data_IF_600657952711
#
_entry.id   IF_600657952711
#
_cell.length_a   1.000
_cell.length_b   1.000
_cell.length_c   1.000
_cell.angle_alpha   90.00
_cell.angle_beta   90.00
_cell.angle_gamma   90.00
#
_symmetry.space_group_name_H-M   'P 1'
#
loop_
_entity.id
_entity.type
_entity.pdbx_description
1 polymer ?
#
# COMPACT_ATOMS: atom_id res chain seq x y z
N UNK A 1 9.65 18.48 42.93
CA UNK A 1 8.81 19.07 42.28
C UNK A 1 8.66 20.23 40.95
N UNK A 2 9.78 21.42 41.44
CA UNK A 2 9.87 22.15 39.82
C UNK A 2 10.61 21.91 38.56
N UNK A 3 11.97 20.79 39.02
CA UNK A 3 12.28 20.36 38.06
C UNK A 3 11.48 19.67 37.20
N UNK A 4 10.91 18.76 38.11
CA UNK A 4 9.98 17.42 37.01
C UNK A 4 8.54 18.44 35.97
N UNK A 5 8.70 19.25 36.94
CA UNK A 5 7.44 19.94 35.72
C UNK A 5 8.30 20.63 34.68
N UNK A 6 9.45 20.54 34.47
CA UNK A 6 9.80 21.50 32.95
C UNK A 6 10.67 20.23 32.51
N UNK A 7 10.63 19.01 32.49
CA UNK A 7 10.82 17.77 32.12
C UNK A 7 9.91 17.55 31.16
N UNK A 8 8.51 17.52 31.39
CA UNK A 8 7.20 17.29 31.03
C UNK A 8 6.85 18.41 30.07
N UNK A 9 7.19 20.00 30.41
CA UNK A 9 6.43 20.62 29.47
C UNK A 9 7.47 20.45 27.93
N UNK A 10 9.13 20.53 28.40
CA UNK A 10 9.92 19.90 26.58
C UNK A 10 9.48 18.58 26.53
N UNK A 11 8.96 17.41 27.15
CA UNK A 11 8.34 16.48 26.45
C UNK A 11 7.22 16.67 25.56
N UNK A 12 6.69 17.46 25.76
CA UNK A 12 5.14 18.12 25.35
C UNK A 12 5.54 18.80 24.04
N UNK A 13 6.34 19.71 24.01
CA UNK A 13 7.20 20.63 23.08
C UNK A 13 7.84 19.38 22.00
N UNK A 14 8.48 18.16 22.35
CA UNK A 14 9.23 17.55 21.11
C UNK A 14 8.07 16.62 20.54
N UNK A 15 6.78 16.22 20.59
CA UNK A 15 5.15 15.78 20.53
C UNK A 15 4.78 16.10 19.10
N UNK A 16 5.18 17.23 18.76
CA UNK A 16 4.87 17.78 17.34
C UNK A 16 6.00 17.42 16.73
N UNK A 17 6.27 16.26 16.29
CA UNK A 17 6.42 15.39 15.13
C UNK A 17 5.40 16.51 13.62
N UNK A 18 5.52 17.35 13.40
CA UNK A 18 5.02 17.86 11.99
C UNK A 18 4.96 17.39 11.51
N UNK A 19 3.76 16.58 11.19
CA UNK A 19 3.04 16.01 10.42
C UNK A 19 3.49 16.36 8.97
N UNK A 20 4.55 15.91 7.83
CA UNK A 20 4.51 16.08 6.91
C UNK A 20 4.15 15.91 6.01
N UNK A 21 2.90 16.49 5.46
CA UNK A 21 2.06 16.59 4.03
C UNK A 21 2.58 16.11 3.08
N UNK A 22 2.18 15.22 2.30
CA UNK A 22 2.74 15.23 0.66
C UNK A 22 1.31 15.43 -0.28
N UNK A 23 1.58 16.09 -1.28
CA UNK A 23 0.82 16.86 -2.22
C UNK A 23 0.29 15.42 -2.81
N UNK A 24 -0.94 15.53 -2.93
CA UNK A 24 -1.36 14.25 -3.68
C UNK A 24 -2.10 14.70 -5.07
N UNK A 25 -2.44 14.19 -5.96
CA UNK A 25 -2.05 14.79 -7.53
C UNK A 25 -2.88 13.35 -8.61
N UNK A 26 -3.70 13.79 -9.41
CA UNK A 26 -4.40 13.09 -10.28
C UNK A 26 -5.34 12.29 -9.73
N UNK A 27 -5.77 12.86 -8.94
CA UNK A 27 -7.12 11.90 -8.07
C UNK A 27 -8.35 11.83 -9.36
N UNK A 28 -8.53 10.48 -9.90
CA UNK A 28 -9.32 10.04 -11.19
C UNK A 28 -10.27 8.95 -10.48
N UNK A 29 -11.66 8.38 -10.65
CA UNK A 29 -11.74 7.50 -10.65
C UNK A 29 -12.89 6.69 -11.81
N UNK A 30 -12.95 5.72 -11.68
CA UNK A 30 -13.48 4.55 -12.97
C UNK A 30 -14.54 3.58 -12.41
N UNK A 31 -15.33 2.99 -13.49
CA UNK A 31 -16.79 2.44 -12.72
C UNK A 31 -17.53 2.99 -11.76
N UNK A 32 -18.13 2.16 -11.08
CA UNK A 32 -19.17 2.50 -10.10
C UNK A 32 -18.38 3.34 -9.11
N UNK A 33 -17.58 3.65 -8.90
CA UNK A 33 -16.97 5.07 -7.86
C UNK A 33 -16.72 6.38 -9.09
N UNK A 34 -17.17 6.67 -9.91
CA UNK A 34 -17.29 7.73 -10.46
C UNK A 34 -18.69 8.36 -11.11
N UNK A 35 -19.84 7.35 -10.74
CA UNK A 35 -20.86 7.66 -11.24
C UNK A 35 -21.88 8.58 -10.54
N UNK A 36 -21.82 8.77 -9.07
CA UNK A 36 -22.63 9.65 -8.64
C UNK A 36 -22.50 11.16 -8.51
N UNK A 37 -21.81 11.94 -9.40
CA UNK A 37 -21.71 13.18 -9.83
C UNK A 37 -21.32 14.57 -8.25
N UNK A 38 -20.88 13.30 -7.70
CA UNK A 38 -20.09 14.57 -6.57
C UNK A 38 -18.60 14.98 -6.98
N UNK A 39 -18.12 15.61 -5.88
CA UNK A 39 -16.57 16.21 -6.25
C UNK A 39 -15.86 15.17 -6.10
N UNK A 40 -15.97 13.65 -6.09
CA UNK A 40 -14.99 12.45 -6.29
C UNK A 40 -14.24 12.22 -4.63
N UNK A 41 -13.46 11.39 -4.50
CA UNK A 41 -12.66 10.97 -3.03
C UNK A 41 -11.94 12.27 -3.30
N UNK A 42 -11.63 12.28 -1.91
CA UNK A 42 -10.48 13.09 -1.28
C UNK A 42 -9.21 12.18 -0.69
N UNK A 43 -8.43 12.33 -1.23
CA UNK A 43 -7.24 11.53 -0.85
C UNK A 43 -5.20 12.59 -0.05
N UNK A 44 -5.51 11.88 1.19
CA UNK A 44 -4.34 12.83 1.46
C UNK A 44 -3.28 11.76 1.76
N UNK A 45 -1.49 12.29 1.66
CA UNK A 45 -0.63 11.18 2.01
C UNK A 45 -0.11 11.99 3.29
N UNK A 46 0.75 11.22 4.69
CA UNK A 46 1.51 12.17 5.40
C UNK A 46 2.79 10.87 5.49
N UNK A 47 3.82 11.67 5.41
CA UNK A 47 5.11 10.48 5.94
C UNK A 47 4.39 10.45 7.83
N UNK A 48 4.89 9.26 7.84
CA UNK A 48 5.16 9.02 8.92
C UNK A 48 6.46 8.15 9.91
N UNK A 49 7.10 7.43 8.81
CA UNK A 49 8.32 6.89 9.10
C UNK A 49 9.32 7.01 7.91
N UNK A 50 10.38 7.28 8.14
CA UNK A 50 11.53 7.48 7.10
C UNK A 50 12.77 7.45 7.19
N UNK A 51 13.83 6.32 7.17
CA UNK A 51 15.30 6.19 6.77
C UNK A 51 15.59 6.94 5.17
N UNK A 52 15.98 7.77 5.31
CA UNK A 52 16.32 8.37 3.34
C UNK A 52 15.43 9.06 2.37
N UNK A 53 14.45 9.16 3.26
CA UNK A 53 13.13 10.26 2.69
C UNK A 53 13.15 11.22 3.46
N UNK A 54 12.25 12.33 2.60
CA UNK A 54 12.31 13.77 3.49
C UNK A 54 10.86 14.75 3.07
N UNK A 55 10.08 15.46 3.58
CA UNK A 55 9.26 16.01 2.79
C UNK A 55 9.90 17.69 2.68
N UNK A 56 9.87 17.90 1.21
CA UNK A 56 10.42 19.10 0.83
C UNK A 56 9.32 20.17 0.15
N UNK A 57 8.75 21.04 0.50
CA UNK A 57 8.14 21.71 -0.92
C UNK A 57 6.22 20.57 -0.88
N UNK A 58 5.56 20.36 -0.11
CA UNK A 58 5.12 18.86 -0.14
C UNK A 58 5.44 17.80 -1.04
N UNK A 59 6.41 17.74 -1.55
CA UNK A 59 7.04 16.16 -1.70
C UNK A 59 7.74 15.28 -1.53
N UNK A 60 8.21 14.14 -1.61
CA UNK A 60 8.63 13.10 -0.98
C UNK A 60 9.91 13.13 -1.99
N UNK A 61 11.21 13.66 -1.16
CA UNK A 61 12.00 13.82 -1.63
C UNK A 61 13.19 12.17 -1.41
N UNK A 62 13.72 11.72 -2.11
CA UNK A 62 14.31 10.51 -1.75
C UNK A 62 15.51 10.87 -1.87
N UNK A 63 16.57 11.06 -0.63
CA UNK A 63 18.16 10.84 -0.52
C UNK A 63 18.81 9.59 -0.03
N UNK A 64 18.33 8.69 0.33
CA UNK A 64 18.99 7.31 -0.01
C UNK A 64 17.87 6.20 -0.55
N UNK A 65 18.61 5.83 -1.64
CA UNK A 65 17.59 4.39 -2.03
C UNK A 65 17.68 3.13 -0.99
N UNK A 66 18.79 3.05 -0.34
CA UNK A 66 18.69 1.85 0.47
C UNK A 66 17.65 2.37 1.96
N UNK A 67 16.76 3.19 1.86
CA UNK A 67 16.40 3.58 2.83
C UNK A 67 14.59 3.05 2.78
N UNK A 68 13.78 3.33 3.73
CA UNK A 68 12.50 3.17 3.68
C UNK A 68 11.44 4.17 4.02
N UNK A 69 10.48 3.92 3.56
CA UNK A 69 9.67 5.15 3.56
C UNK A 69 8.32 4.57 4.25
N UNK A 70 7.21 4.96 4.95
CA UNK A 70 5.76 4.40 5.71
C UNK A 70 4.87 6.14 5.28
N UNK A 71 3.99 6.37 4.19
CA UNK A 71 3.18 6.94 4.22
C UNK A 71 1.62 6.55 4.86
N UNK A 72 0.93 7.53 5.70
CA UNK A 72 -0.24 7.06 5.84
C UNK A 72 -1.13 7.67 4.96
N UNK A 73 -2.18 7.07 4.57
CA UNK A 73 -2.88 7.16 3.63
C UNK A 73 -3.90 7.15 4.11
N UNK A 74 -4.75 8.68 4.04
CA UNK A 74 -6.61 8.99 4.70
C UNK A 74 -7.27 9.57 2.89
N UNK A 75 -8.20 8.51 2.80
CA UNK A 75 -8.91 8.55 1.58
C UNK A 75 -10.66 8.62 2.17
N UNK A 76 -11.11 9.48 1.53
CA UNK A 76 -12.50 9.64 2.33
C UNK A 76 -13.41 10.02 1.26
N UNK A 77 -14.71 10.70 1.13
CA UNK A 77 -16.06 10.89 0.33
C UNK A 77 -15.62 9.63 -0.80
N UNK A 78 -15.66 8.73 -0.91
CA UNK A 78 -15.47 7.44 -1.30
C UNK A 78 -16.79 7.49 -1.68
N UNK A 79 -17.85 7.26 -3.07
CA UNK A 79 -18.80 7.31 -3.60
C UNK A 79 -19.22 5.67 -4.00
N UNK A 80 -20.27 5.09 -4.24
CA UNK A 80 -20.60 4.16 -4.85
C UNK A 80 -21.59 3.97 -5.48
N UNK A 81 -21.84 3.80 -6.84
CA UNK A 81 -23.07 4.01 -7.55
C UNK A 81 -23.52 2.21 -7.72
N UNK A 82 -24.51 2.36 -6.75
CA UNK A 82 -25.28 1.23 -7.06
C UNK A 82 -25.82 0.83 -8.14
N UNK A 83 -26.50 2.24 -8.45
CA UNK A 83 -27.48 1.41 -9.78
C UNK A 83 -28.61 1.11 -10.06
N UNK A 84 -29.28 0.53 -10.77
CA UNK A 84 -30.86 -0.14 -10.77
C UNK A 84 -30.55 -1.34 -10.52
N UNK A 85 -29.37 -1.87 -10.79
CA UNK A 85 -28.92 -3.10 -10.71
C UNK A 85 -28.51 -3.85 -8.84
N UNK A 86 -28.94 -2.83 -8.53
CA UNK A 86 -28.49 -3.19 -6.45
C UNK A 86 -27.21 -3.60 -6.77
N UNK A 87 -26.33 -3.48 -7.34
CA UNK A 87 -24.91 -3.90 -7.22
C UNK A 87 -24.27 -3.53 -6.05
N UNK A 88 -24.09 -3.92 -4.95
CA UNK A 88 -22.87 -3.56 -3.68
C UNK A 88 -21.87 -3.96 -3.91
N UNK A 89 -21.62 -2.95 -2.88
CA UNK A 89 -20.02 -2.65 -2.45
C UNK A 89 -19.15 -3.79 -1.60
N UNK A 90 -18.57 -4.68 -2.12
CA UNK A 90 -18.31 -5.82 -1.34
C UNK A 90 -16.96 -5.86 -0.89
N UNK A 91 -16.04 -5.11 -1.56
CA UNK A 91 -14.17 -4.63 -0.89
C UNK A 91 -13.64 -3.80 -1.50
N UNK A 92 -12.32 -3.09 -0.73
CA UNK A 92 -11.87 -2.51 -1.40
C UNK A 92 -10.20 -2.66 -0.83
N UNK A 93 -9.57 -2.79 -2.31
CA UNK A 93 -8.15 -3.71 -2.11
C UNK A 93 -6.97 -2.36 -2.48
N UNK A 94 -6.23 -2.45 -1.97
CA UNK A 94 -5.22 -1.31 -1.62
C UNK A 94 -3.95 -1.63 -2.86
N UNK A 95 -3.35 -0.84 -3.31
CA UNK A 95 -2.28 -0.51 -4.54
C UNK A 95 -1.63 -2.02 -4.29
N UNK A 96 -1.36 -2.90 -5.09
CA UNK A 96 -0.68 -3.70 -5.47
C UNK A 96 1.21 -3.80 -5.81
N UNK A 97 1.45 -2.65 -5.26
CA UNK A 97 2.89 -2.22 -6.13
C UNK A 97 4.52 -3.46 -5.31
N UNK A 98 5.33 -3.55 -6.27
CA UNK A 98 6.20 -4.86 -5.89
C UNK A 98 6.49 -3.82 -5.25
N UNK A 99 7.35 -4.48 -3.77
CA UNK A 99 7.79 -3.69 -2.51
C UNK A 99 7.06 -3.02 -2.04
N UNK A 100 5.97 -3.47 -1.90
CA UNK A 100 5.06 -2.12 -1.05
C UNK A 100 4.30 -3.29 0.02
N UNK A 101 4.60 -3.11 1.09
CA UNK A 101 3.23 -3.05 2.06
C UNK A 101 2.58 -2.51 2.29
N UNK A 102 1.51 -2.75 3.27
CA UNK A 102 -0.12 -2.26 3.86
C UNK A 102 -0.15 -2.64 5.08
N UNK A 103 -0.57 -1.79 6.37
CA UNK A 103 -0.93 -2.38 7.70
C UNK A 103 -1.78 -0.73 8.22
N UNK A 104 -1.91 -0.93 9.55
CA UNK A 104 -2.83 0.03 10.05
C UNK A 104 -4.02 -0.18 9.48
N UNK A 105 -4.84 -0.35 9.06
CA UNK A 105 -5.81 -0.03 8.43
C UNK A 105 -7.35 0.54 9.22
N UNK A 106 -7.80 1.56 9.09
CA UNK A 106 -9.01 1.65 9.37
C UNK A 106 -10.13 1.91 8.59
N UNK A 107 -10.54 0.88 9.01
CA UNK A 107 -11.95 0.91 7.68
C UNK A 107 -13.65 1.39 8.65
N UNK A 108 -14.40 2.01 7.76
CA UNK A 108 -15.92 1.73 8.41
C UNK A 108 -16.43 1.14 9.40
N UNK A 109 -17.15 0.86 9.61
CA UNK A 109 -17.95 -0.11 10.95
C UNK A 109 -18.56 -1.07 9.74
N UNK A 110 -18.31 -2.26 10.46
CA UNK A 110 -19.07 -3.91 9.89
C UNK A 110 -18.32 -3.52 8.66
N UNK A 111 -17.11 -3.70 8.53
CA UNK A 111 -16.05 -3.98 7.61
C UNK A 111 -14.87 -4.34 8.12
N UNK A 112 -14.39 -5.39 7.54
CA UNK A 112 -13.00 -6.36 8.18
C UNK A 112 -12.30 -6.37 7.19
N UNK A 113 -10.93 -6.63 7.66
CA UNK A 113 -9.88 -7.33 6.86
C UNK A 113 -9.27 -8.66 6.85
N UNK A 114 -9.86 -9.30 5.65
CA UNK A 114 -9.54 -10.49 5.91
C UNK A 114 -8.39 -10.75 5.09
N UNK A 115 -7.80 -11.69 4.73
CA UNK A 115 -6.03 -12.45 4.44
C UNK A 115 -6.50 -12.89 3.13
N UNK A 116 -7.88 -13.21 2.84
CA UNK A 116 -8.34 -13.99 1.22
C UNK A 116 -10.45 -14.05 1.83
N UNK A 117 -10.84 -13.55 0.76
CA UNK A 117 -12.54 -13.78 0.21
C UNK A 117 -11.85 -15.28 -0.26
N UNK A 118 -12.58 -16.62 0.72
CA UNK A 118 -13.04 -17.13 0.32
C UNK A 118 -14.48 -18.47 0.39
N UNK A 119 -14.79 -18.34 -0.99
CA UNK A 119 -16.54 -18.58 -0.70
C UNK A 119 -16.96 -18.52 -2.23
N UNK A 120 -18.46 -18.64 -2.42
CA UNK A 120 -19.24 -18.76 -3.68
C UNK A 120 -19.42 -17.26 -3.66
N UNK A 121 -19.49 -16.37 -2.57
CA UNK A 121 -19.85 -15.01 -2.50
C UNK A 121 -18.94 -13.87 -2.55
N UNK A 122 -17.19 -14.87 -2.74
CA UNK A 122 -16.49 -13.72 -2.83
C UNK A 122 -16.29 -13.00 -4.47
N UNK A 123 -16.87 -12.01 -4.53
CA UNK A 123 -17.16 -11.59 -6.46
C UNK A 123 -15.98 -12.42 -6.98
N UNK A 124 -16.63 -13.28 -8.03
CA UNK A 124 -16.13 -14.34 -8.88
C UNK A 124 -14.99 -13.74 -9.50
N UNK A 125 -13.31 -13.96 -9.28
CA UNK A 125 -12.27 -14.43 -9.42
C UNK A 125 -11.11 -12.96 -9.41
N UNK A 126 -12.00 -12.21 -8.37
CA UNK A 126 -10.97 -11.54 -8.22
C UNK A 126 -10.41 -11.19 -6.15
N UNK A 127 -8.94 -11.62 -6.43
CA UNK A 127 -8.74 -11.51 -5.02
C UNK A 127 -7.50 -10.49 -5.41
N UNK A 128 -8.10 -9.34 -5.28
CA UNK A 128 -7.63 -7.99 -5.55
C UNK A 128 -5.98 -7.85 -4.78
N UNK A 129 -5.71 -8.49 -3.82
CA UNK A 129 -3.97 -8.65 -3.19
C UNK A 129 -5.15 -8.46 -1.70
N UNK A 130 -4.12 -7.42 -1.03
CA UNK A 130 -4.48 -7.08 0.57
C UNK A 130 -5.35 -6.30 0.86
N UNK A 131 -6.68 -6.11 1.53
CA UNK A 131 -8.04 -5.18 0.94
C UNK A 131 -8.44 -5.12 2.71
N UNK A 132 -9.98 -4.82 2.54
CA UNK A 132 -11.10 -5.10 3.54
C UNK A 132 -12.10 -4.83 2.83
N UNK A 133 -13.25 -5.96 3.30
CA UNK A 133 -14.81 -6.46 3.31
C UNK A 133 -15.83 -6.12 3.76
N UNK A 134 -16.85 -5.79 3.11
CA UNK A 134 -18.09 -5.80 4.17
C UNK A 134 -18.52 -7.55 5.16
N UNK A 135 -18.52 -7.23 6.38
CA UNK A 135 -18.34 -8.19 7.27
C UNK A 135 -19.99 -8.37 7.51
N UNK A 136 -20.72 -8.78 6.63
CA UNK A 136 -22.09 -9.09 6.56
C UNK A 136 -22.42 -10.58 6.19
N UNK A 137 -22.71 -11.47 7.12
CA UNK A 137 -23.15 -12.69 6.17
C UNK A 137 -24.72 -12.76 6.83
N UNK A 138 -25.72 -13.65 6.06
CA UNK A 138 -26.79 -14.30 5.92
C UNK A 138 -27.70 -15.02 4.56
N UNK A 139 -28.93 -15.39 5.20
CA UNK A 139 -29.80 -15.89 4.47
C UNK A 139 -30.41 -15.31 2.94
N UNK A 140 -30.80 -13.45 3.47
CA UNK A 140 -30.68 -12.61 2.24
C UNK A 140 -29.96 -11.56 2.61
N UNK A 141 -30.23 -10.60 1.02
CA UNK A 141 -29.41 -9.22 0.89
C UNK A 141 -29.69 -8.36 2.08
N UNK A 142 -30.57 -8.20 2.37
CA UNK A 142 -31.26 -7.26 3.00
C UNK A 142 -31.09 -6.87 4.68
N UNK A 143 -30.99 -8.19 5.15
CA UNK A 143 -31.01 -8.19 6.72
C UNK A 143 -29.70 -8.77 7.01
N UNK A 144 -28.13 -8.79 6.32
CA UNK A 144 -26.83 -9.32 6.81
C UNK A 144 -26.85 -8.99 8.62
N UNK A 145 -26.38 -10.30 9.09
CA UNK A 145 -25.61 -10.26 10.32
C UNK A 145 -24.51 -9.77 9.85
N UNK A 146 -24.35 -8.63 10.60
CA UNK A 146 -23.05 -7.83 10.63
C UNK A 146 -21.89 -8.31 11.55
N UNK A 147 -21.10 -7.61 11.29
CA UNK A 147 -19.34 -7.95 11.85
C UNK A 147 -19.21 -9.50 12.48
N UNK A 148 -19.62 -10.26 11.92
CA UNK A 148 -19.48 -11.85 12.63
C UNK A 148 -18.17 -12.49 12.14
N UNK A 149 -17.17 -11.89 11.22
CA UNK A 149 -15.36 -12.11 11.12
C UNK A 149 -15.78 -13.63 10.55
N UNK A 150 -16.83 -13.79 9.64
CA UNK A 150 -16.86 -14.81 8.59
C UNK A 150 -16.73 -14.53 7.20
N UNK A 151 -15.51 -14.93 6.91
CA UNK A 151 -15.18 -14.46 5.15
C UNK A 151 -15.86 -14.82 4.01
N UNK A 152 -16.35 -16.37 4.85
CA UNK A 152 -17.32 -17.23 3.52
C UNK A 152 -18.21 -17.07 2.89
N UNK A 153 -19.24 -16.05 3.30
CA UNK A 153 -20.10 -15.29 2.87
C UNK A 153 -20.61 -13.93 3.31
N UNK A 154 -19.89 -13.08 2.64
CA UNK A 154 -19.86 -11.34 3.01
C UNK A 154 -21.00 -10.49 1.43
N UNK A 155 -22.11 -10.68 1.86
CA UNK A 155 -22.44 -9.59 1.02
C UNK A 155 -22.20 -8.56 0.57
N UNK A 156 -22.66 -7.73 -0.13
CA UNK A 156 -22.11 -6.29 -0.73
C UNK A 156 -22.90 -5.24 0.31
N UNK A 157 -22.12 -4.04 0.99
CA UNK A 157 -22.68 -3.61 1.72
C UNK A 157 -23.97 -2.68 0.71
N UNK A 158 -25.70 -3.03 1.56
CA UNK A 158 -26.65 -2.71 0.93
C UNK A 158 -27.28 -1.52 1.50
N UNK A 159 -26.26 -0.29 2.36
CA UNK A 159 -26.18 1.22 2.86
C UNK A 159 -25.22 1.96 1.80
N UNK A 160 -24.26 1.63 1.67
CA UNK A 160 -23.16 1.98 0.22
C UNK A 160 -23.61 2.42 -1.20
N UNK A 161 -24.64 3.65 -1.18
CA UNK A 161 -24.64 4.39 -2.65
C UNK A 161 -24.14 5.76 -2.41
N UNK A 162 -24.62 6.52 -3.59
CA UNK A 162 -24.07 7.89 -4.02
C UNK A 162 -24.48 8.97 -2.51
N UNK A 163 -25.52 8.33 -1.77
CA UNK A 163 -25.55 9.28 -0.85
C UNK A 163 -24.96 8.90 0.89
N UNK A 164 -23.92 8.10 0.41
CA UNK A 164 -23.48 7.66 1.73
C UNK A 164 -21.81 7.66 1.28
N UNK A 165 -21.00 8.03 2.22
CA UNK A 165 -19.24 7.74 1.44
C UNK A 165 -18.95 7.14 2.79
N UNK A 166 -17.64 6.43 2.09
CA UNK A 166 -16.64 5.68 2.69
C UNK A 166 -15.49 6.46 3.03
N UNK A 167 -14.96 6.31 4.03
CA UNK A 167 -13.58 6.92 4.57
C UNK A 167 -12.97 5.71 4.98
N UNK A 168 -11.43 5.40 4.85
CA UNK A 168 -10.69 4.83 5.18
C UNK A 168 -9.06 5.34 5.16
N UNK A 169 -8.03 4.59 6.32
CA UNK A 169 -6.91 4.82 5.95
C UNK A 169 -6.08 3.55 6.69
N UNK A 170 -4.78 3.26 5.79
CA UNK A 170 -3.65 2.22 5.65
C UNK A 170 -2.75 3.19 5.97
N UNK A 171 -1.20 2.62 6.40
CA UNK A 171 -0.15 2.98 6.20
C UNK A 171 0.74 2.21 4.91
N UNK A 172 1.36 2.48 4.24
CA UNK A 172 1.86 2.20 3.21
C UNK A 172 3.20 2.20 3.38
N UNK A 173 4.06 1.00 3.65
CA UNK A 173 5.83 1.32 3.17
C UNK A 173 6.22 0.42 2.42
N UNK A 174 7.11 0.95 1.44
CA UNK A 174 7.85 0.74 0.56
C UNK A 174 9.31 1.40 0.46
N UNK A 175 10.19 0.81 -0.19
CA UNK A 175 11.99 0.51 -0.45
C UNK A 175 12.04 2.12 -1.16
N UNK A 176 12.74 2.68 -0.87
CA UNK A 176 12.82 4.59 -1.12
C UNK A 176 13.40 4.04 -3.00
N UNK A 177 14.49 2.67 -3.09
CA UNK A 177 14.08 2.73 -4.93
C UNK A 177 13.35 2.66 -5.48
N UNK A 178 12.23 2.51 -4.93
CA UNK A 178 10.60 2.55 -5.95
C UNK A 178 10.02 4.03 -6.26
N UNK A 179 10.84 4.55 -5.36
CA UNK A 179 10.93 6.59 -6.30
C UNK A 179 11.98 6.72 -7.08
N UNK A 180 11.51 6.56 -8.57
CA UNK A 180 11.98 6.22 -9.96
C UNK A 180 11.93 7.55 -10.48
N UNK A 181 11.01 8.56 -10.40
CA UNK A 181 10.51 10.08 -11.08
C UNK A 181 10.12 10.86 -10.22
N UNK A 182 9.32 11.73 -10.66
CA UNK A 182 8.42 12.80 -10.70
C UNK A 182 7.00 12.66 -9.58
N UNK A 183 6.68 11.03 -9.75
CA UNK A 183 5.26 11.05 -9.64
C UNK A 183 5.42 9.45 -9.18
N UNK A 184 4.76 9.09 -8.12
CA UNK A 184 4.52 7.51 -7.32
C UNK A 184 3.03 7.39 -7.73
N UNK A 185 2.73 6.49 -8.43
CA UNK A 185 0.90 6.41 -9.11
C UNK A 185 0.73 4.68 -7.85
N UNK A 186 -0.52 5.46 -7.94
CA UNK A 186 -1.49 4.30 -7.08
C UNK A 186 -2.59 3.97 -7.42
N UNK A 187 -3.46 2.63 -7.36
CA UNK A 187 -4.90 2.35 -7.84
C UNK A 187 -5.18 1.69 -6.83
N UNK A 188 -6.61 1.99 -6.17
CA UNK A 188 -7.32 1.09 -5.56
C UNK A 188 -8.33 0.54 -6.05
N UNK A 189 -8.80 -0.49 -6.22
CA UNK A 189 -9.81 -1.71 -6.94
C UNK A 189 -10.81 -2.05 -5.81
N UNK A 190 -12.11 -0.88 -6.22
CA UNK A 190 -13.49 -2.04 -5.84
C UNK A 190 -14.11 -3.12 -6.05
N UNK A 191 -14.58 -3.46 -5.56
CA UNK A 191 -15.20 -4.97 -6.38
C UNK A 191 -16.83 -5.00 -5.88
N UNK A 192 -17.21 -5.61 -6.84
CA UNK A 192 -19.08 -5.59 -7.10
C UNK A 192 -19.37 -6.85 -6.81
N UNK A 193 -20.78 -6.57 -6.66
CA UNK A 193 -21.30 -7.97 -6.83
C UNK A 193 -20.95 -8.85 -8.25
N UNK A 194 -20.76 -10.07 -7.97
CA UNK A 194 -20.35 -11.01 -9.39
C UNK A 194 -20.68 -12.79 -8.88
N UNK A 195 -21.85 -12.47 -8.37
CA UNK A 195 -22.68 -14.00 -8.55
C UNK A 195 -22.44 -14.66 -7.04
N UNK A 196 -23.15 -13.46 -5.70
CA UNK A 196 -23.10 -14.03 -4.52
C UNK A 196 -24.46 -14.17 -3.94
N UNK A 197 -25.42 -15.03 -4.94
CA UNK A 197 -26.59 -15.08 -4.85
C UNK A 197 -27.59 -14.65 -4.31
N UNK A 198 -27.36 -13.03 -4.40
CA UNK A 198 -28.32 -11.74 -3.87
C UNK A 198 -28.32 -11.39 -5.38
N UNK A 199 -27.62 -11.05 -6.29
CA UNK A 199 -28.33 -10.56 -7.47
C UNK A 199 -26.99 -11.00 -8.77
N UNK A 200 -28.02 -11.66 -9.54
CA UNK A 200 -27.27 -12.36 -10.89
C UNK A 200 -26.60 -11.70 -11.46
N UNK A 201 -26.47 -10.58 -11.79
CA UNK A 201 -26.38 -9.73 -12.91
C UNK A 201 -25.01 -9.12 -12.37
N UNK A 202 -23.83 -9.85 -13.09
CA UNK A 202 -22.43 -9.20 -12.79
C UNK A 202 -21.98 -8.23 -13.11
N UNK A 203 -21.44 -7.00 -12.37
CA UNK A 203 -20.87 -5.69 -12.58
C UNK A 203 -20.18 -5.75 -14.45
N UNK A 204 -20.82 -5.40 -15.23
CA UNK A 204 -20.76 -5.43 -16.74
C UNK A 204 -19.49 -4.81 -17.14
N UNK A 205 -18.97 -3.84 -15.65
CA UNK A 205 -17.64 -2.79 -15.85
C UNK A 205 -17.25 -2.83 -15.03
N UNK A 206 -16.38 -4.28 -14.52
CA UNK A 206 -15.01 -4.70 -13.80
C UNK A 206 -14.14 -3.54 -13.45
N UNK A 207 -14.54 -2.82 -13.78
CA UNK A 207 -12.78 -1.32 -14.17
C UNK A 207 -13.39 0.11 -12.68
N UNK A 208 -13.79 -0.64 -11.75
CA UNK A 208 -13.75 0.20 -10.78
C UNK A 208 -12.41 0.31 -9.61
N UNK A 209 -12.09 1.80 -10.27
CA UNK A 209 -10.67 2.44 -9.58
C UNK A 209 -10.92 3.48 -8.83
N UNK A 210 -9.90 3.81 -8.26
CA UNK A 210 -9.52 4.89 -7.40
C UNK A 210 -8.43 5.15 -7.95
N UNK A 211 -7.49 6.03 -8.65
CA UNK A 211 -6.08 6.52 -8.87
C UNK A 211 -6.03 7.55 -8.46
N UNK A 212 -4.62 7.84 -7.88
CA UNK A 212 -3.62 8.75 -7.26
C UNK A 212 -2.46 8.62 -7.16
N UNK A 213 -1.75 9.89 -7.47
CA UNK A 213 -0.42 9.78 -7.40
C UNK A 213 0.36 10.65 -6.45
N UNK A 214 1.18 10.71 -5.83
CA UNK A 214 2.17 11.56 -5.29
C UNK A 214 3.33 12.09 -5.48
N UNK A 215 3.55 13.18 -5.70
CA UNK A 215 4.45 13.81 -5.58
C UNK A 215 5.78 13.38 -5.42
N UNK A 216 7.00 12.95 -5.86
CA UNK A 216 8.09 12.69 -5.27
C UNK A 216 9.70 13.41 -5.98
N UNK A 217 10.56 13.03 -5.69
CA UNK A 217 11.72 12.80 -6.38
C UNK A 217 12.26 11.56 -6.51
N UNK A 218 12.93 11.51 -7.50
CA UNK A 218 13.99 9.93 -7.96
C UNK A 218 14.96 10.11 -7.31
N UNK A 219 15.16 8.79 -6.39
CA UNK A 219 16.42 8.76 -5.80
C UNK A 219 17.49 8.50 -6.48
N UNK A 220 19.16 9.14 -5.84
CA UNK A 220 20.27 9.70 -6.12
C UNK A 220 20.25 8.18 -7.12
N UNK A 221 21.05 7.88 -8.08
CA UNK A 221 21.47 6.72 -8.61
C UNK A 221 22.17 5.59 -7.52
N UNK A 222 22.54 4.71 -7.22
CA UNK A 222 22.88 3.37 -6.43
C UNK A 222 23.84 3.45 -6.68
N UNK A 223 24.08 3.96 -8.59
CA UNK A 223 26.10 3.94 -8.62
C UNK A 223 26.75 4.64 -8.74
N UNK A 224 28.10 4.07 -7.52
CA UNK A 224 29.08 5.14 -7.12
C UNK A 224 29.30 5.11 -5.54
N UNK A 225 28.94 3.88 -4.57
CA UNK A 225 30.08 4.06 -3.57
C UNK A 225 30.73 2.84 -3.88
N UNK A 226 32.00 3.15 -3.94
CA UNK A 226 33.10 2.10 -4.29
C UNK A 226 32.78 1.29 -2.56
N UNK A 227 31.96 0.04 -2.55
CA UNK A 227 31.98 -0.70 -1.49
C UNK A 227 33.45 -1.37 -1.48
N UNK A 228 34.05 -0.57 -0.02
CA UNK A 228 35.49 -1.25 -0.01
C UNK A 228 34.64 -2.71 1.28
N UNK A 229 34.26 -4.10 0.53
CA UNK A 229 34.44 -4.64 1.32
C UNK A 229 36.12 -5.27 1.64
N UNK A 230 35.82 -6.37 3.24
CA UNK A 230 36.79 -6.15 3.72
C UNK A 230 37.45 -7.81 3.16
N UNK A 231 38.78 -7.62 2.17
CA UNK A 231 38.62 -9.62 2.14
C UNK A 231 38.56 -10.57 3.37
N UNK A 232 37.86 -11.47 3.59
CA UNK A 232 37.79 -12.52 4.35
C UNK A 232 38.79 -13.81 3.85
N UNK A 233 39.87 -13.77 4.72
CA UNK A 233 41.02 -14.83 4.37
C UNK A 233 40.35 -16.06 4.94
N UNK A 234 39.38 -17.65 4.22
CA UNK A 234 39.55 -18.65 5.09
C UNK A 234 40.46 -19.85 4.63
N UNK A 235 41.36 -19.77 6.10
CA UNK A 235 42.61 -20.66 5.88
C UNK A 235 42.03 -22.09 6.07
N UNK A 236 40.57 -22.41 6.43
CA UNK A 236 40.28 -23.46 7.08
C UNK A 236 39.76 -24.48 5.74
N UNK A 237 39.31 -23.90 4.50
CA UNK A 237 39.89 -25.03 3.39
C UNK A 237 41.00 -25.35 2.38
N UNK A 238 40.57 -26.04 1.93
CA UNK A 238 41.63 -26.47 0.84
C UNK A 238 40.94 -26.59 -0.57
N UNK A 239 41.75 -25.88 -1.73
CA UNK A 239 42.65 -24.49 -1.81
C UNK A 239 41.77 -23.42 -0.90
N UNK A 240 42.80 -22.67 -0.37
CA UNK A 240 42.70 -21.26 0.75
C UNK A 240 41.21 -20.31 0.07
N UNK A 241 40.19 -20.51 0.49
CA UNK A 241 39.22 -19.64 0.48
C UNK A 241 39.38 -17.96 0.37
N UNK A 242 38.87 -16.90 -0.24
CA UNK A 242 38.50 -15.61 0.27
C UNK A 242 37.38 -15.25 -0.44
N UNK A 243 36.44 -14.77 0.42
CA UNK A 243 35.10 -14.26 0.17
C UNK A 243 35.35 -12.64 0.61
N UNK A 244 34.04 -12.28 0.30
CA UNK A 244 33.90 -10.47 0.59
C UNK A 244 32.58 -10.62 1.16
N UNK A 245 32.39 -10.12 2.28
CA UNK A 245 30.69 -9.73 2.62
C UNK A 245 30.34 -8.66 2.32
N UNK A 246 29.62 -8.90 0.92
CA UNK A 246 28.49 -7.70 0.12
C UNK A 246 27.86 -7.69 0.62
N UNK A 247 26.78 -6.45 2.31
CA UNK A 247 25.62 -6.17 2.35
C UNK A 247 24.76 -5.70 1.33
N UNK A 248 23.96 -6.28 0.77
CA UNK A 248 23.20 -5.36 -0.98
C UNK A 248 21.31 -5.23 -0.73
N UNK A 249 21.15 -4.24 -0.75
CA UNK A 249 19.44 -3.90 -1.50
C UNK A 249 18.71 -4.54 -0.36
N UNK A 250 17.57 -3.02 0.17
CA UNK A 250 16.45 -3.23 0.51
C UNK A 250 15.51 -4.20 -0.56
N UNK A 251 15.16 -5.23 0.16
CA UNK A 251 13.96 -6.16 -0.79
C UNK A 251 14.01 -7.93 -0.33
N UNK A 252 13.00 -7.96 -0.55
CA UNK A 252 12.94 -9.50 0.28
C UNK A 252 13.26 -10.30 -0.71
N UNK A 253 14.30 -9.92 -1.69
CA UNK A 253 14.90 -10.81 -2.98
C UNK A 253 16.41 -11.41 -2.39
N UNK A 254 17.29 -12.33 -2.03
CA UNK A 254 18.01 -12.56 -1.93
C UNK A 254 18.74 -13.10 -3.21
N UNK A 255 18.86 -11.83 -4.19
CA UNK A 255 19.65 -11.70 -5.16
C UNK A 255 20.74 -10.86 -5.61
N UNK A 256 21.74 -10.63 -5.33
CA UNK A 256 23.15 -9.45 -5.46
C UNK A 256 23.16 -10.36 -6.80
N UNK A 257 23.67 -9.71 -7.53
CA UNK A 257 24.27 -9.69 -9.15
C UNK A 257 25.48 -8.98 -9.21
N UNK A 258 26.42 -9.48 -9.45
CA UNK A 258 28.06 -8.85 -9.50
C UNK A 258 28.12 -9.06 -11.17
N UNK A 259 28.74 -7.67 -11.69
CA UNK A 259 29.44 -8.18 -13.18
C UNK A 259 30.52 -7.15 -12.68
N UNK A 260 31.55 -7.85 -13.76
CA UNK A 260 33.22 -7.66 -13.84
C UNK A 260 33.53 -6.27 -14.28
N UNK A 261 32.57 -5.59 -15.04
CA UNK A 261 32.52 -4.28 -15.39
C UNK A 261 31.48 -3.06 -15.03
N UNK A 262 31.51 -1.94 -14.61
CA UNK A 262 30.38 -0.91 -14.57
C UNK A 262 29.55 -1.11 -15.60
N UNK A 263 29.94 -0.73 -16.33
CA UNK A 263 29.50 -0.90 -18.03
C UNK A 263 29.93 -2.03 -18.89
N UNK A 264 28.98 -2.34 -19.16
CA UNK A 264 29.11 -3.94 -20.34
C UNK A 264 29.46 -5.19 -20.08
N UNK A 265 29.94 -5.50 -18.83
CA UNK A 265 30.34 -6.15 -17.76
C UNK A 265 28.89 -7.79 -18.37
N UNK A 266 30.41 -8.27 -18.10
CA UNK A 266 29.37 -10.12 -18.03
C UNK A 266 28.78 -9.77 -16.86
N UNK A 267 28.08 -10.75 -16.32
CA UNK A 267 27.83 -11.37 -15.21
C UNK A 267 28.16 -12.36 -14.64
N UNK A 268 28.62 -12.38 -13.44
CA UNK A 268 30.03 -13.53 -12.75
C UNK A 268 29.27 -14.40 -12.09
N UNK A 269 27.88 -13.89 -11.38
CA UNK A 269 27.62 -14.37 -10.54
C UNK A 269 25.82 -14.02 -9.70
N UNK A 270 24.99 -14.95 -9.16
CA UNK A 270 23.84 -14.59 -8.76
C UNK A 270 23.55 -15.21 -8.13
N UNK A 271 23.56 -15.35 -6.33
CA UNK A 271 22.97 -15.44 -5.23
C UNK A 271 23.11 -15.04 -4.09
N UNK A 272 22.27 -15.61 -2.79
CA UNK A 272 23.43 -15.74 -1.81
C UNK A 272 23.69 -16.82 -0.60
N UNK A 273 24.57 -16.92 -0.52
CA UNK A 273 26.06 -16.17 0.12
C UNK A 273 27.08 -16.80 -1.45
N UNK A 274 27.39 -15.78 -1.95
CA UNK A 274 28.82 -16.13 -2.51
C UNK A 274 29.88 -15.57 -1.33
#
# INVERSE_FOLDING_TARGET
>A
MRRLLLWMVFSFLFINTFSQTINISGVTTSGKFSLCGGTGPVVTATLIASTGTSVVGNSLICNDPCGTSTLRMVISNVQWQKGNDDNWIHGVFFPVNPGFSVSGIIMPTNWNSFASCTGANCSTGQTGGQGFYFDGTGDDCCNPVLNDGLPGNNYGDPLFDCGQTLSFQFDMTFCNSAITGSDLSFQLTGTSDGNTGCYSVPDPNRNNRINFSIATSSCPDIYTIPFTSTIITDCSATPINYYAVLTGGCGNGNTVTSRDAPFGGNQIGTGVPF
#
